data_IF_319808820189
#
_entry.id   IF_319808820189
#
_cell.length_a   1.000
_cell.length_b   1.000
_cell.length_c   1.000
_cell.angle_alpha   90.00
_cell.angle_beta   90.00
_cell.angle_gamma   90.00
#
_symmetry.space_group_name_H-M   'P 1'
#
loop_
_entity.id
_entity.type
_entity.pdbx_description
1 polymer ?
#
# COMPACT_ATOMS: atom_id res chain seq x y z
N UNK A 1 42.88 41.17 37.43
CA UNK A 1 42.01 39.96 37.94
C UNK A 1 41.29 39.27 36.33
N UNK A 2 41.82 38.09 36.17
CA UNK A 2 41.43 37.46 35.28
C UNK A 2 39.49 36.97 35.61
N UNK A 3 38.88 36.74 34.49
CA UNK A 3 38.00 35.82 34.20
C UNK A 3 37.34 35.98 32.53
N UNK A 4 37.59 35.36 31.70
CA UNK A 4 36.68 33.84 31.00
C UNK A 4 35.87 34.51 30.06
N UNK A 5 36.19 34.20 28.86
CA UNK A 5 35.43 33.91 27.57
C UNK A 5 34.29 32.78 28.05
N UNK A 6 33.24 33.29 27.43
CA UNK A 6 32.31 32.03 27.13
C UNK A 6 31.37 32.39 25.91
N UNK A 7 31.57 31.85 24.95
CA UNK A 7 31.18 31.69 23.63
C UNK A 7 30.09 30.56 23.89
N UNK A 8 28.86 30.47 23.78
CA UNK A 8 28.20 29.65 23.48
C UNK A 8 27.77 29.36 22.02
N UNK A 9 28.46 28.09 22.20
CA UNK A 9 28.50 27.44 20.75
C UNK A 9 27.28 26.66 20.67
N UNK A 10 26.62 27.05 19.91
CA UNK A 10 24.96 26.47 19.45
C UNK A 10 25.32 25.40 18.59
N UNK A 11 25.71 24.28 19.44
CA UNK A 11 25.41 22.74 18.28
C UNK A 11 24.30 22.84 18.11
N UNK A 12 23.62 23.40 17.03
CA UNK A 12 22.50 22.89 16.24
C UNK A 12 22.48 21.15 16.09
N UNK A 13 21.79 20.44 16.78
CA UNK A 13 21.42 18.78 16.68
C UNK A 13 20.54 19.15 14.96
N UNK A 14 21.29 18.72 14.37
CA UNK A 14 20.90 18.34 12.88
C UNK A 14 20.43 16.85 13.18
N UNK A 15 19.60 16.50 13.45
CA UNK A 15 18.22 15.33 13.63
C UNK A 15 18.08 14.83 12.05
N UNK A 16 19.38 14.72 11.66
CA UNK A 16 19.04 13.53 10.35
C UNK A 16 18.63 12.53 10.80
N UNK A 17 17.21 12.68 10.53
CA UNK A 17 16.63 11.61 10.59
C UNK A 17 16.33 10.38 9.11
N UNK A 18 17.10 9.43 10.26
CA UNK A 18 17.53 8.07 9.37
C UNK A 18 16.19 7.73 9.10
N UNK A 19 15.88 7.55 8.01
CA UNK A 19 14.47 7.10 7.18
C UNK A 19 14.96 5.90 8.02
N UNK A 20 13.81 5.60 9.12
CA UNK A 20 13.74 3.69 9.13
C UNK A 20 13.44 3.20 8.10
N UNK A 21 14.44 2.07 8.17
CA UNK A 21 14.05 1.18 7.08
C UNK A 21 12.94 0.05 7.80
N UNK A 22 12.27 -0.18 7.41
CA UNK A 22 11.20 -1.14 7.68
C UNK A 22 11.87 -2.06 7.15
N UNK A 23 11.12 -3.47 7.66
CA UNK A 23 11.52 -4.90 7.05
C UNK A 23 9.78 -5.01 5.50
N UNK A 24 10.20 -6.14 5.05
CA UNK A 24 9.20 -6.17 3.99
C UNK A 24 7.60 -6.95 4.74
N UNK A 25 8.36 -7.39 5.88
CA UNK A 25 6.69 -8.27 6.75
C UNK A 25 6.23 -6.92 7.60
N UNK A 26 6.75 -5.92 7.66
CA UNK A 26 6.91 -5.19 8.27
C UNK A 26 5.87 -3.98 7.96
N UNK A 27 6.38 -3.75 6.12
CA UNK A 27 5.72 -3.19 5.35
C UNK A 27 4.23 -3.69 4.82
N UNK A 28 4.24 -4.93 5.06
CA UNK A 28 3.15 -6.06 4.62
C UNK A 28 1.92 -5.77 4.97
N UNK A 29 2.41 -5.91 6.75
CA UNK A 29 1.25 -5.70 7.89
C UNK A 29 0.33 -4.37 8.10
N UNK A 30 1.21 -3.57 7.33
CA UNK A 30 0.41 -2.22 6.96
C UNK A 30 -0.84 -2.36 5.79
N UNK A 31 -0.65 -3.22 5.12
CA UNK A 31 -1.92 -3.39 4.16
C UNK A 31 -2.74 -4.60 4.71
N UNK A 32 -2.53 -5.64 5.82
CA UNK A 32 -3.22 -6.46 6.24
C UNK A 32 -4.65 -5.31 6.99
N UNK A 33 -5.63 -6.06 6.33
CA UNK A 33 -7.14 -5.61 6.84
C UNK A 33 -8.37 -5.50 6.04
N UNK A 34 -9.20 -5.01 6.71
CA UNK A 34 -10.17 -5.07 5.38
C UNK A 34 -10.71 -3.55 5.53
N UNK A 35 -10.95 -3.07 3.55
CA UNK A 35 -10.62 -2.51 3.20
C UNK A 35 -11.97 -2.19 2.10
N UNK A 36 -12.82 -0.65 1.95
CA UNK A 36 -13.71 -0.43 1.39
C UNK A 36 -13.66 0.84 0.08
N UNK A 37 -13.89 0.06 -0.87
CA UNK A 37 -14.04 1.22 -2.33
C UNK A 37 -15.61 1.89 -1.98
N UNK A 38 -15.48 2.93 -1.94
CA UNK A 38 -16.55 3.53 -1.53
C UNK A 38 -17.22 4.37 -3.46
N UNK A 39 -15.76 4.61 -4.15
CA UNK A 39 -15.97 5.80 -5.32
C UNK A 39 -15.79 4.78 -6.07
N UNK A 40 -15.75 3.30 -6.87
CA UNK A 40 -15.97 2.63 -7.86
C UNK A 40 -16.36 3.07 -8.99
N UNK A 41 -15.85 3.14 -10.21
CA UNK A 41 -15.87 3.66 -10.83
C UNK A 41 -17.03 2.88 -12.22
N UNK A 42 -18.19 3.05 -11.86
CA UNK A 42 -19.16 1.99 -12.44
C UNK A 42 -20.59 2.20 -11.49
N UNK A 43 -21.34 1.82 -11.98
CA UNK A 43 -22.83 1.54 -11.63
C UNK A 43 -23.18 0.90 -10.19
N UNK A 44 -21.68 0.55 -9.73
CA UNK A 44 -22.27 -0.34 -8.26
C UNK A 44 -23.12 0.47 -7.22
N UNK A 45 -24.22 0.05 -7.15
CA UNK A 45 -25.42 0.94 -6.06
C UNK A 45 -24.46 0.17 -4.49
N UNK A 46 -23.56 0.25 -4.54
CA UNK A 46 -23.10 -0.69 -3.19
C UNK A 46 -21.33 -0.68 -3.42
N UNK A 47 -20.93 -0.30 -2.04
CA UNK A 47 -19.20 -0.42 -1.61
C UNK A 47 -18.95 -1.64 -2.47
N UNK A 48 -18.04 -1.84 -2.93
CA UNK A 48 -16.85 -3.03 -2.34
C UNK A 48 -15.98 -3.44 -1.49
N UNK A 49 -15.75 -4.38 -1.50
CA UNK A 49 -14.76 -5.04 -0.08
C UNK A 49 -13.74 -5.67 -0.61
N UNK A 50 -12.31 -5.22 -0.36
CA UNK A 50 -11.44 -6.56 -0.18
C UNK A 50 -10.58 -6.67 1.08
N UNK A 51 -10.27 -8.01 1.39
CA UNK A 51 -9.21 -8.49 2.43
C UNK A 51 -8.01 -8.46 2.20
N UNK A 52 -6.89 -7.65 2.98
CA UNK A 52 -5.97 -8.77 3.01
C UNK A 52 -5.05 -9.08 3.65
N UNK A 53 -4.75 -10.87 4.22
CA UNK A 53 -4.93 -11.36 5.43
C UNK A 53 -3.31 -11.57 5.57
N UNK A 54 -3.12 -11.72 6.81
CA UNK A 54 -1.59 -11.47 7.17
C UNK A 54 -1.02 -12.86 6.71
N UNK A 55 -1.90 -14.05 5.55
CA UNK A 55 -1.11 -14.99 4.82
C UNK A 55 -0.77 -14.98 3.50
N UNK A 56 -0.68 -13.46 3.46
CA UNK A 56 -0.39 -13.57 1.79
C UNK A 56 -1.55 -13.46 0.70
N UNK A 57 -2.59 -13.60 1.24
CA UNK A 57 -4.28 -13.70 0.15
C UNK A 57 -4.55 -12.51 0.60
N UNK A 58 -5.20 -11.81 -0.54
CA UNK A 58 -6.00 -11.16 -0.70
C UNK A 58 -7.54 -11.68 -1.38
N UNK A 59 -8.61 -10.90 -0.63
CA UNK A 59 -9.84 -11.83 -1.14
C UNK A 59 -11.03 -10.47 -1.63
N UNK A 60 -11.35 -10.48 -2.56
CA UNK A 60 -12.44 -9.71 -3.18
C UNK A 60 -13.95 -9.92 -3.15
N UNK A 61 -14.53 -9.09 -2.15
CA UNK A 61 -16.00 -9.28 -2.09
C UNK A 61 -16.60 -8.30 -2.75
N UNK A 62 -17.79 -8.59 -3.50
CA UNK A 62 -18.38 -7.76 -4.14
C UNK A 62 -19.52 -6.82 -3.38
N UNK A 63 -20.28 -7.69 -2.05
CA UNK A 63 -20.47 -6.52 -1.16
C UNK A 63 -20.14 -6.69 0.50
N UNK A 64 -20.22 -5.86 1.04
CA UNK A 64 -20.11 -6.05 2.59
C UNK A 64 -20.72 -7.16 3.72
N UNK A 65 -21.32 -7.59 2.63
CA UNK A 65 -23.04 -8.83 3.43
C UNK A 65 -22.84 -10.61 2.63
N UNK A 66 -21.65 -10.05 1.62
CA UNK A 66 -21.65 -11.57 0.75
C UNK A 66 -21.16 -12.48 1.51
N UNK A 67 -22.00 -13.78 1.14
CA UNK A 67 -21.55 -15.16 1.96
C UNK A 67 -19.95 -15.43 1.90
N UNK A 68 -19.45 -15.03 1.00
CA UNK A 68 -18.04 -15.95 0.39
C UNK A 68 -17.63 -14.62 -0.64
N UNK A 69 -16.04 -15.05 -0.68
CA UNK A 69 -15.27 -13.88 -1.36
C UNK A 69 -15.64 -14.65 -2.79
N UNK A 70 -15.77 -13.62 -3.57
CA UNK A 70 -16.05 -13.51 -5.60
C UNK A 70 -14.21 -14.20 -5.72
N UNK A 71 -12.92 -13.63 -5.88
CA UNK A 71 -11.87 -13.90 -6.22
C UNK A 71 -10.94 -14.04 -4.95
N UNK A 72 -10.11 -14.16 -5.39
CA UNK A 72 -8.99 -14.94 -4.52
C UNK A 72 -7.34 -14.47 -4.88
N UNK A 73 -6.66 -14.19 -4.63
CA UNK A 73 -5.06 -13.78 -4.95
C UNK A 73 -4.31 -13.66 -4.12
N UNK A 74 -3.51 -14.62 -4.30
CA UNK A 74 -1.79 -14.40 -3.65
C UNK A 74 -1.07 -13.10 -3.96
N UNK A 75 -0.34 -12.99 -2.91
CA UNK A 75 0.45 -11.83 -2.89
C UNK A 75 2.16 -12.05 -2.65
N UNK A 76 2.65 -11.69 -3.40
CA UNK A 76 4.24 -11.65 -3.60
C UNK A 76 4.83 -10.19 -3.36
N UNK A 77 5.29 -10.22 -2.47
CA UNK A 77 6.40 -8.63 -2.24
C UNK A 77 7.39 -8.88 -3.10
N UNK A 78 7.63 -7.44 -4.15
CA UNK A 78 9.23 -6.91 -5.00
C UNK A 78 9.60 -6.20 -3.96
N UNK A 79 9.31 -5.01 -3.58
CA UNK A 79 10.55 -3.85 -3.24
C UNK A 79 9.05 -3.23 -2.19
N UNK A 80 9.81 -3.01 -0.92
CA UNK A 80 8.93 -1.91 -0.13
C UNK A 80 9.75 -0.51 0.14
N UNK A 81 9.42 0.57 0.17
CA UNK A 81 9.75 1.66 1.02
C UNK A 81 8.83 2.45 1.54
N UNK A 82 8.89 3.07 2.43
CA UNK A 82 8.13 4.61 3.31
C UNK A 82 9.05 6.26 2.50
N UNK A 83 8.20 6.83 2.08
CA UNK A 83 8.46 8.21 2.15
C UNK A 83 8.55 9.39 3.22
N UNK A 84 8.93 10.59 2.68
CA UNK A 84 9.16 11.14 3.83
C UNK A 84 7.93 11.53 4.76
N UNK A 85 6.87 11.14 4.20
CA UNK A 85 5.10 11.89 5.05
C UNK A 85 5.09 10.75 5.19
N UNK A 86 5.69 9.43 5.34
CA UNK A 86 5.58 8.72 5.94
C UNK A 86 4.64 7.02 5.77
N UNK A 87 4.33 7.37 4.22
CA UNK A 87 3.32 6.41 3.74
C UNK A 87 4.39 5.73 3.45
N UNK A 88 3.74 4.22 3.64
CA UNK A 88 4.31 2.48 2.91
C UNK A 88 3.92 2.46 1.62
N UNK A 89 4.71 2.26 0.78
CA UNK A 89 4.57 1.58 -0.88
C UNK A 89 4.81 -0.04 -1.11
N UNK A 90 4.20 -0.61 -1.47
CA UNK A 90 4.73 -2.11 -1.68
C UNK A 90 4.36 -2.27 -3.51
N UNK A 91 5.39 -2.85 -4.23
CA UNK A 91 5.47 -3.18 -5.52
C UNK A 91 4.86 -4.60 -4.96
N UNK A 92 3.40 -4.81 -5.34
CA UNK A 92 3.91 -6.59 -5.48
C UNK A 92 3.36 -7.60 -7.12
N UNK A 93 3.34 -8.98 -6.82
CA UNK A 93 3.07 -9.31 -7.70
C UNK A 93 2.04 -10.24 -7.42
N UNK A 94 0.24 -9.93 -8.20
CA UNK A 94 -0.62 -10.93 -7.39
C UNK A 94 -1.07 -11.59 -8.58
N UNK A 95 -1.75 -13.03 -8.20
CA UNK A 95 -2.29 -13.85 -9.02
C UNK A 95 -3.44 -14.42 -8.44
N UNK A 96 -4.58 -14.39 -9.04
CA UNK A 96 -5.97 -15.01 -9.10
C UNK A 96 -5.51 -16.46 -8.49
N UNK A 97 -5.89 -16.96 -7.53
CA UNK A 97 -5.66 -19.27 -7.29
C UNK A 97 -7.39 -19.14 -7.16
N UNK A 98 -8.43 -17.90 -7.49
CA UNK A 98 -10.15 -18.17 -7.56
C UNK A 98 -10.53 -16.86 -8.33
N UNK A 99 -11.54 -17.66 -9.31
CA UNK A 99 -12.35 -16.12 -10.01
C UNK A 99 -11.47 -15.59 -11.07
N UNK A 100 -10.68 -15.77 -11.13
CA UNK A 100 -10.06 -15.20 -12.76
C UNK A 100 -8.41 -15.70 -12.53
N UNK A 101 -8.19 -15.82 -14.14
CA UNK A 101 -7.07 -16.23 -14.57
C UNK A 101 -5.93 -15.33 -14.86
N UNK A 102 -6.16 -13.99 -14.38
CA UNK A 102 -5.44 -12.68 -14.14
C UNK A 102 -4.05 -13.14 -13.49
N UNK A 103 -2.91 -11.91 -13.47
CA UNK A 103 -2.02 -11.58 -13.08
C UNK A 103 -2.07 -10.01 -13.07
N UNK A 104 -1.07 -9.59 -12.10
CA UNK A 104 -0.62 -8.41 -12.07
C UNK A 104 0.08 -7.54 -11.19
N UNK A 105 1.06 -6.77 -12.37
CA UNK A 105 2.44 -6.22 -11.36
C UNK A 105 1.26 -4.72 -10.99
N UNK A 106 1.08 -4.42 -9.46
CA UNK A 106 0.86 -3.34 -8.81
C UNK A 106 1.67 -2.70 -7.70
N UNK A 107 1.44 -1.13 -7.93
CA UNK A 107 2.12 -0.55 -6.79
C UNK A 107 0.82 -0.13 -5.96
N UNK A 108 1.01 -0.14 -4.16
CA UNK A 108 0.14 -0.33 -3.38
C UNK A 108 0.59 1.11 -2.54
N UNK A 109 -0.29 1.46 -2.09
CA UNK A 109 0.60 2.90 -1.05
C UNK A 109 -0.57 2.76 0.49
N UNK A 110 -0.39 2.59 1.24
CA UNK A 110 -0.86 2.78 2.44
C UNK A 110 -0.44 4.33 2.84
N UNK A 111 -1.22 4.86 3.82
CA UNK A 111 -0.55 6.64 4.15
C UNK A 111 -0.09 5.54 5.60
N UNK A 112 0.14 6.91 6.02
CA UNK A 112 0.79 7.14 7.42
C UNK A 112 0.19 6.67 8.60
N UNK A 113 -1.36 7.40 8.46
CA UNK A 113 -2.26 6.71 9.37
C UNK A 113 -2.95 5.28 9.49
N UNK A 114 -2.67 4.66 8.27
CA UNK A 114 -3.27 3.11 7.79
C UNK A 114 -5.04 3.18 7.52
N UNK A 115 -5.40 4.19 7.21
CA UNK A 115 -6.67 4.29 6.75
C UNK A 115 -6.87 4.65 5.51
N UNK A 116 -6.33 4.73 4.38
CA UNK A 116 -6.20 5.14 3.41
C UNK A 116 -5.29 4.52 2.29
N UNK A 117 -5.68 3.07 1.48
CA UNK A 117 -4.95 2.75 0.42
C UNK A 117 -5.20 2.94 -1.18
N UNK A 118 -4.18 3.16 -1.44
CA UNK A 118 -4.25 3.10 -3.31
C UNK A 118 -4.25 1.88 -3.97
N UNK A 119 -4.14 1.73 -5.00
CA UNK A 119 -3.75 0.28 -6.02
C UNK A 119 -3.48 1.02 -7.26
N UNK A 120 -2.55 1.00 -7.63
CA UNK A 120 -2.33 0.87 -9.16
C UNK A 120 -1.52 0.07 -10.05
N UNK A 121 -2.42 -0.47 -11.17
CA UNK A 121 -1.90 -1.79 -12.01
C UNK A 121 -1.85 -1.78 -13.39
N UNK A 122 -0.79 -2.29 -13.32
CA UNK A 122 -0.75 -2.79 -15.38
C UNK A 122 -0.86 -4.15 -15.59
N UNK A 123 -1.66 -5.00 -16.36
CA UNK A 123 -1.34 -6.08 -16.85
C UNK A 123 -0.06 -6.64 -17.62
N UNK A 124 0.51 -7.74 -17.32
CA UNK A 124 1.70 -7.95 -17.53
C UNK A 124 1.26 -8.94 -18.77
N UNK A 125 1.71 -8.99 -20.02
CA UNK A 125 1.57 -9.76 -20.79
C UNK A 125 3.30 -10.23 -21.22
N UNK A 126 3.71 -10.69 -19.41
CA UNK A 126 5.01 -11.33 -19.44
C UNK A 126 6.27 -10.19 -19.37
N UNK A 127 6.18 -8.73 -19.02
CA UNK A 127 6.93 -8.16 -18.46
C UNK A 127 7.41 -8.20 -17.04
N UNK A 128 8.14 -7.98 -16.71
CA UNK A 128 8.74 -7.92 -14.93
C UNK A 128 8.30 -6.28 -15.17
N UNK A 129 7.83 -5.88 -15.48
CA UNK A 129 7.44 -4.02 -15.40
C UNK A 129 6.75 -4.03 -14.25
N UNK A 130 6.96 -3.02 -13.04
CA UNK A 130 6.32 -2.53 -11.86
C UNK A 130 5.65 -1.06 -11.93
N UNK A 131 4.88 -0.68 -11.49
CA UNK A 131 4.65 0.85 -11.80
C UNK A 131 5.63 1.62 -10.36
N UNK A 132 6.09 2.55 -10.70
CA UNK A 132 6.55 3.07 -9.33
C UNK A 132 6.26 4.04 -8.60
N UNK A 133 4.88 5.14 -9.35
CA UNK A 133 4.05 5.93 -9.27
C UNK A 133 2.53 6.10 -9.06
N UNK A 134 1.73 6.09 -8.22
CA UNK A 134 0.55 5.95 -8.18
C UNK A 134 -0.01 7.05 -8.80
N UNK A 135 -0.46 6.60 -10.39
CA UNK A 135 -1.05 7.33 -10.91
C UNK A 135 -2.74 7.67 -11.22
N UNK A 136 -3.71 8.41 -10.79
CA UNK A 136 -4.94 8.14 -11.11
C UNK A 136 -5.82 7.97 -12.19
N UNK A 137 -4.94 8.54 -13.37
CA UNK A 137 -4.97 7.91 -14.59
C UNK A 137 -4.72 6.98 -15.20
N UNK A 138 -4.36 5.89 -14.87
CA UNK A 138 -4.34 4.74 -15.09
C UNK A 138 -5.41 3.90 -15.20
N UNK A 139 -5.67 3.07 -16.12
CA UNK A 139 -7.17 2.49 -16.00
C UNK A 139 -7.80 1.51 -15.24
N UNK A 140 -6.79 1.10 -14.23
CA UNK A 140 -6.60 0.15 -13.13
C UNK A 140 -5.81 0.46 -11.87
N UNK A 141 -6.72 2.17 -11.67
CA UNK A 141 -6.47 3.15 -10.52
C UNK A 141 -7.50 2.94 -9.59
N UNK A 142 -6.92 2.47 -8.01
CA UNK A 142 -8.62 2.25 -7.09
C UNK A 142 -8.14 3.03 -5.63
N UNK A 143 -9.05 3.53 -4.97
CA UNK A 143 -9.18 3.77 -3.46
C UNK A 143 -9.65 3.21 -2.72
N UNK A 144 -8.96 2.67 -1.53
CA UNK A 144 -10.31 2.06 -0.54
C UNK A 144 -9.65 2.39 0.88
N UNK A 145 -10.64 2.60 2.02
CA UNK A 145 -10.53 2.76 2.99
C UNK A 145 -10.66 2.10 3.82
N UNK A 146 -9.95 2.27 5.35
CA UNK A 146 -9.70 0.70 6.08
C UNK A 146 -11.31 1.18 6.97
N UNK A 147 -12.12 -0.18 7.08
CA UNK A 147 -13.13 -0.08 8.02
C UNK A 147 -12.36 -0.42 9.60
#
# INVERSE_FOLDING_TARGET
MRRFLIAFAVCGLLLSGCARKISDEQAYQRFVGTWVNTDYPGTLERSQVTVIRPDYVGEDWLFPDSSSPEGQWEIKVQKTWVDKKGSTYCQFFLRYIKGSSTHVNALMRVDKAGKLWEFTSVHTSGTDFYPEVIDPQLQRYWVYYRK
#
